data_IF_291411455661
#
_entry.id   IF_291411455661
#
_cell.length_a   1.000
_cell.length_b   1.000
_cell.length_c   1.000
_cell.angle_alpha   90.00
_cell.angle_beta   90.00
_cell.angle_gamma   90.00
#
_symmetry.space_group_name_H-M   'P 1'
#
loop_
_entity.id
_entity.type
_entity.pdbx_description
1 polymer ?
#
# COMPACT_ATOMS: atom_id res chain seq x y z
N UNK A 1 0.44 -10.15 -7.31
CA UNK A 1 -0.64 -10.99 -6.45
C UNK A 1 -0.38 -12.07 -6.01
N UNK A 2 -0.35 -13.11 -4.98
CA UNK A 2 -0.44 -14.93 -5.23
C UNK A 2 -1.62 -15.08 -5.33
N UNK A 3 -2.06 -16.32 -5.83
CA UNK A 3 -3.21 -16.88 -5.55
C UNK A 3 -3.05 -18.11 -4.61
N UNK A 4 -4.32 -18.31 -4.11
CA UNK A 4 -4.31 -19.29 -2.88
C UNK A 4 -5.78 -20.25 -3.32
N UNK A 5 -5.65 -21.11 -2.72
CA UNK A 5 -5.93 -22.16 -2.84
C UNK A 5 -7.18 -22.72 -1.45
N UNK A 6 -8.45 -23.06 -1.45
CA UNK A 6 -9.12 -23.00 -0.47
C UNK A 6 -8.83 -24.54 0.24
N UNK A 7 -8.40 -24.72 1.53
CA UNK A 7 -7.49 -25.96 2.02
C UNK A 7 -8.89 -27.18 2.18
N UNK A 8 -10.02 -26.32 1.93
CA UNK A 8 -11.16 -27.66 1.94
C UNK A 8 -11.85 -28.64 0.86
N UNK A 9 -11.89 -27.42 -0.29
CA UNK A 9 -12.44 -27.71 -1.56
C UNK A 9 -11.40 -27.71 -2.86
N UNK A 10 -10.22 -27.40 -2.10
CA UNK A 10 -9.21 -26.89 -3.43
C UNK A 10 -9.35 -25.87 -4.33
N UNK A 11 -10.56 -25.10 -4.57
CA UNK A 11 -11.33 -23.89 -5.22
C UNK A 11 -9.70 -22.79 -4.88
N UNK A 12 -9.80 -21.78 -5.86
CA UNK A 12 -8.90 -20.66 -6.38
C UNK A 12 -9.53 -19.68 -5.29
N UNK A 13 -8.80 -19.19 -4.31
CA UNK A 13 -9.15 -17.96 -3.90
C UNK A 13 -7.86 -16.70 -3.92
N UNK A 14 -8.57 -15.70 -4.29
CA UNK A 14 -8.30 -14.18 -4.21
C UNK A 14 -7.52 -13.26 -2.93
N UNK A 15 -6.75 -12.80 -2.96
CA UNK A 15 -6.49 -11.73 -1.58
C UNK A 15 -7.94 -11.36 -0.82
N UNK A 16 -8.55 -10.82 -1.57
CA UNK A 16 -9.63 -10.30 -0.53
C UNK A 16 -10.91 -10.91 -0.24
N UNK A 17 -10.97 -12.43 -0.68
CA UNK A 17 -12.34 -13.32 -0.63
C UNK A 17 -12.05 -13.17 1.31
N UNK A 18 -12.82 -13.19 1.79
CA UNK A 18 -13.70 -13.61 3.11
C UNK A 18 -14.39 -15.12 2.99
N UNK A 19 -14.87 -15.74 1.81
CA UNK A 19 -15.77 -16.72 1.37
C UNK A 19 -15.13 -17.28 0.50
N UNK A 20 -15.07 -18.82 0.78
CA UNK A 20 -14.81 -19.60 -0.70
C UNK A 20 -16.30 -19.87 -1.71
N UNK A 21 -16.07 -19.08 -2.88
CA UNK A 21 -17.48 -19.36 -3.35
C UNK A 21 -17.59 -20.68 -3.81
N UNK A 22 -17.32 -21.86 -3.74
CA UNK A 22 -17.26 -22.83 -4.17
C UNK A 22 -18.13 -23.43 -2.58
N UNK A 23 -17.10 -24.10 -1.39
CA UNK A 23 -17.99 -25.00 -0.46
C UNK A 23 -18.21 -23.49 0.78
N UNK A 24 -18.44 -22.49 0.59
CA UNK A 24 -19.07 -21.63 1.04
C UNK A 24 -18.09 -21.66 2.94
N UNK A 25 -17.17 -22.36 2.68
CA UNK A 25 -16.45 -21.73 4.31
C UNK A 25 -15.65 -20.63 4.58
N UNK A 26 -15.70 -19.89 5.55
CA UNK A 26 -14.91 -18.61 5.54
C UNK A 26 -13.49 -18.61 5.76
N UNK A 27 -12.89 -17.77 4.92
CA UNK A 27 -11.85 -17.78 4.73
C UNK A 27 -11.04 -16.25 5.16
N UNK A 28 -9.95 -16.05 5.82
CA UNK A 28 -9.34 -15.30 6.15
C UNK A 28 -7.75 -15.14 5.82
N UNK A 29 -7.27 -13.80 5.64
CA UNK A 29 -5.84 -13.18 5.41
C UNK A 29 -4.40 -13.67 6.92
N UNK A 30 -3.77 -14.17 7.44
CA UNK A 30 -3.08 -14.58 7.89
C UNK A 30 -1.54 -13.72 7.56
N UNK A 31 -1.42 -12.29 8.09
CA UNK A 31 -0.43 -11.97 7.65
C UNK A 31 1.25 -12.13 8.19
N UNK A 32 1.00 -13.20 9.39
CA UNK A 32 2.33 -13.66 9.90
C UNK A 32 2.99 -14.63 9.27
N UNK A 33 1.64 -15.53 7.97
CA UNK A 33 2.32 -16.71 7.10
C UNK A 33 2.23 -16.11 5.71
N UNK A 34 1.90 -15.10 5.59
CA UNK A 34 1.18 -14.22 4.28
C UNK A 34 0.30 -15.39 3.22
N UNK A 35 -0.66 -15.75 4.28
CA UNK A 35 -1.73 -16.93 3.18
C UNK A 35 -3.45 -16.83 3.74
N UNK A 36 -4.22 -16.64 2.76
CA UNK A 36 -5.24 -16.98 3.34
C UNK A 36 -5.85 -18.57 3.79
N UNK A 37 -6.12 -18.67 4.63
CA UNK A 37 -6.68 -19.80 5.76
C UNK A 37 -8.28 -19.55 5.55
N UNK A 38 -8.50 -21.31 5.04
CA UNK A 38 -10.17 -21.55 4.81
C UNK A 38 -10.23 -22.03 6.81
N UNK A 39 -11.26 -21.47 6.79
CA UNK A 39 -11.82 -21.19 8.60
C UNK A 39 -13.22 -22.54 8.81
N UNK A 40 -12.88 -22.69 10.10
CA UNK A 40 -14.26 -23.33 10.66
C UNK A 40 -14.32 -22.65 12.37
N UNK A 41 -16.06 -21.93 12.34
CA UNK A 41 -16.65 -21.39 13.51
C UNK A 41 -15.86 -22.27 14.69
N UNK A 42 -15.54 -21.47 15.66
CA UNK A 42 -15.41 -22.43 16.91
C UNK A 42 -16.36 -21.49 18.05
N UNK A 43 -16.00 -21.80 19.41
CA UNK A 43 -16.78 -20.88 21.15
C UNK A 43 -15.96 -20.19 20.87
N UNK A 44 -14.65 -19.94 20.81
CA UNK A 44 -13.89 -18.68 21.08
C UNK A 44 -13.32 -17.90 19.69
N UNK A 45 -13.61 -18.38 18.66
CA UNK A 45 -13.56 -17.22 17.27
C UNK A 45 -13.52 -18.80 15.73
N UNK A 46 -12.01 -18.32 15.55
CA UNK A 46 -12.11 -18.80 13.92
C UNK A 46 -10.63 -20.01 13.81
N UNK A 47 -10.87 -21.17 13.87
CA UNK A 47 -9.69 -22.08 13.63
C UNK A 47 -9.41 -22.35 12.05
N UNK A 48 -8.35 -22.59 11.72
CA UNK A 48 -7.73 -23.12 10.52
C UNK A 48 -8.34 -24.34 10.51
N UNK A 49 -8.73 -24.99 8.96
CA UNK A 49 -9.06 -26.32 8.74
C UNK A 49 -7.87 -27.05 8.82
N UNK A 50 -7.38 -28.57 9.36
CA UNK A 50 -6.59 -29.18 10.03
C UNK A 50 -4.95 -28.76 10.52
N UNK A 51 -5.21 -27.39 11.20
CA UNK A 51 -3.90 -26.57 11.93
C UNK A 51 -5.24 -26.71 13.37
N UNK A 52 -4.69 -27.48 14.40
CA UNK A 52 -5.03 -27.47 16.18
C UNK A 52 -4.03 -26.60 16.61
N UNK A 53 -4.62 -25.86 17.55
CA UNK A 53 -4.17 -24.95 18.65
C UNK A 53 -3.80 -23.78 17.81
N UNK A 54 -4.49 -23.68 17.13
CA UNK A 54 -4.24 -21.65 16.93
C UNK A 54 -5.76 -21.13 15.99
N UNK A 55 -6.22 -20.00 17.17
CA UNK A 55 -7.65 -19.39 16.97
C UNK A 55 -7.30 -17.83 16.81
N UNK A 56 -8.45 -17.40 15.40
CA UNK A 56 -7.84 -16.11 15.35
C UNK A 56 -9.34 -15.61 15.48
N UNK A 57 -9.13 -14.51 15.12
CA UNK A 57 -10.37 -13.20 15.40
C UNK A 57 -10.46 -12.17 13.86
N UNK A 58 -11.53 -11.89 13.06
CA UNK A 58 -11.40 -11.07 12.66
C UNK A 58 -10.65 -10.05 13.17
N UNK A 59 -10.30 -8.96 11.74
CA UNK A 59 -10.10 -7.76 12.21
C UNK A 59 -10.97 -6.40 12.13
N UNK A 60 -11.37 -5.73 13.72
CA UNK A 60 -12.51 -4.96 13.98
C UNK A 60 -12.96 -4.28 12.92
N UNK A 61 -12.11 -3.94 11.34
CA UNK A 61 -12.60 -3.47 10.26
C UNK A 61 -13.35 -4.21 9.25
N UNK A 62 -13.38 -5.26 9.35
CA UNK A 62 -13.95 -6.60 8.86
C UNK A 62 -15.73 -6.36 8.59
N UNK A 63 -15.59 -5.76 9.91
CA UNK A 63 -17.33 -4.98 9.82
C UNK A 63 -17.99 -4.27 8.93
N UNK A 64 -16.81 -3.58 8.89
CA UNK A 64 -17.14 -2.46 7.47
C UNK A 64 -17.00 -3.27 6.08
N UNK A 65 -16.55 -4.31 6.08
CA UNK A 65 -16.41 -5.12 4.63
C UNK A 65 -15.33 -4.28 4.05
N UNK A 66 -14.44 -3.78 4.76
CA UNK A 66 -12.58 -3.57 4.60
C UNK A 66 -11.56 -4.18 4.24
N UNK A 67 -11.62 -5.42 5.43
CA UNK A 67 -10.92 -6.57 5.61
C UNK A 67 -11.19 -7.50 5.96
N UNK A 68 -10.10 -8.74 5.39
CA UNK A 68 -10.04 -10.20 5.72
C UNK A 68 -9.44 -10.17 6.76
N UNK A 69 -8.49 -9.52 7.49
CA UNK A 69 -7.14 -10.31 7.91
C UNK A 69 -7.45 -10.55 9.13
N UNK A 70 -6.96 -11.76 9.51
CA UNK A 70 -6.77 -12.82 11.02
C UNK A 70 -6.23 -11.98 11.84
N UNK A 71 -6.82 -12.17 13.61
CA UNK A 71 -5.75 -11.55 14.20
C UNK A 71 -5.63 -13.12 15.58
N UNK A 72 -4.36 -13.39 16.06
CA UNK A 72 -4.52 -14.39 16.74
C UNK A 72 -5.72 -13.81 18.22
N UNK A 73 -6.09 -14.92 19.21
CA UNK A 73 -7.06 -14.45 19.71
C UNK A 73 -6.00 -14.13 21.47
N UNK A 74 -4.93 -14.67 21.14
CA UNK A 74 -3.46 -13.69 22.43
C UNK A 74 -3.16 -12.55 21.75
N UNK A 75 -3.49 -11.90 20.76
CA UNK A 75 -3.16 -10.12 20.52
C UNK A 75 -3.95 -9.42 21.01
N UNK A 76 -4.02 -8.66 21.74
CA UNK A 76 -4.90 -7.39 22.61
C UNK A 76 -5.13 -6.57 21.13
N UNK A 77 -4.49 -6.20 20.73
CA UNK A 77 -5.42 -5.09 19.58
C UNK A 77 -6.25 -5.74 19.24
N UNK A 78 -7.79 -4.50 18.34
CA UNK A 78 -8.67 -5.31 17.37
C UNK A 78 -8.35 -5.29 16.37
N UNK A 79 -7.06 -4.73 15.80
CA UNK A 79 -6.68 -4.49 14.35
C UNK A 79 -5.78 -4.59 14.53
N UNK A 80 -5.67 -5.65 12.66
CA UNK A 80 -4.71 -6.21 11.92
C UNK A 80 -3.56 -5.61 11.70
N UNK A 81 -2.26 -5.80 11.53
CA UNK A 81 -1.13 -5.23 11.21
C UNK A 81 -1.24 -3.75 10.30
N UNK A 82 -1.93 -4.40 9.11
CA UNK A 82 -2.59 -3.18 8.20
C UNK A 82 -2.76 -2.19 8.35
N UNK A 83 -4.38 -2.41 9.49
CA UNK A 83 -5.69 -1.83 10.23
C UNK A 83 -4.92 -0.81 11.54
N UNK A 84 -4.06 -1.32 11.94
CA UNK A 84 -3.56 -0.67 13.20
C UNK A 84 -2.47 0.62 12.46
N UNK A 85 -2.23 0.60 11.35
CA UNK A 85 -1.80 1.71 11.08
C UNK A 85 -2.53 3.00 10.82
N UNK A 86 -3.84 2.46 10.65
CA UNK A 86 -4.46 3.94 10.43
C UNK A 86 -4.82 5.05 11.77
N UNK A 87 -4.30 6.04 11.66
CA UNK A 87 -4.33 7.28 12.88
C UNK A 87 -5.46 8.32 12.45
N UNK A 88 -6.08 8.67 11.18
CA UNK A 88 -7.33 9.41 11.24
C UNK A 88 -8.15 8.18 10.22
N UNK A 89 -9.42 8.52 9.97
CA UNK A 89 -10.28 7.61 9.15
C UNK A 89 -11.51 8.99 8.68
N UNK A 90 -12.06 8.81 7.25
CA UNK A 90 -12.67 9.83 7.50
C UNK A 90 -14.33 9.40 8.21
N UNK A 91 -15.49 9.93 7.89
CA UNK A 91 -16.76 10.22 9.17
C UNK A 91 -17.62 9.41 8.07
N UNK A 92 -17.59 8.13 8.66
CA UNK A 92 -18.00 6.78 8.14
C UNK A 92 -19.34 6.74 8.20
N UNK A 93 -20.16 7.57 8.96
CA UNK A 93 -21.76 7.64 8.84
C UNK A 93 -21.60 8.52 7.60
N UNK A 94 -21.12 9.10 6.79
CA UNK A 94 -21.03 9.67 5.28
C UNK A 94 -21.03 8.68 4.21
N UNK A 95 -22.11 8.16 4.23
CA UNK A 95 -22.24 6.75 2.50
C UNK A 95 -20.99 7.12 1.35
N UNK A 96 -20.68 8.46 1.01
CA UNK A 96 -20.04 8.40 0.22
C UNK A 96 -18.22 8.32 0.58
N UNK A 97 -18.10 8.92 1.94
CA UNK A 97 -16.98 8.50 2.56
C UNK A 97 -16.13 7.31 2.73
N UNK A 98 -17.88 6.19 3.33
CA UNK A 98 -17.00 4.81 3.27
C UNK A 98 -17.32 4.22 2.48
N UNK A 99 -18.04 4.74 1.09
CA UNK A 99 -17.71 4.04 0.12
C UNK A 99 -16.14 3.83 -0.86
N UNK A 100 -15.81 5.34 -0.66
CA UNK A 100 -14.29 5.49 -0.80
C UNK A 100 -12.63 5.27 0.05
N UNK A 101 -13.08 5.20 1.33
CA UNK A 101 -12.84 4.64 2.42
C UNK A 101 -11.95 3.04 2.38
N UNK A 102 -13.29 2.51 1.91
CA UNK A 102 -13.47 1.08 1.81
C UNK A 102 -12.34 0.63 0.33
N UNK A 103 -11.96 1.61 -0.60
CA UNK A 103 -11.16 1.22 -2.08
C UNK A 103 -9.90 1.61 -1.68
N UNK A 104 -10.14 2.91 -0.50
CA UNK A 104 -8.31 2.81 -0.23
C UNK A 104 -7.42 1.59 1.02
N UNK A 105 -9.04 1.21 2.01
CA UNK A 105 -8.13 0.26 2.66
C UNK A 105 -7.80 -0.87 1.98
N UNK A 106 -8.56 -1.25 0.79
CA UNK A 106 -8.24 -2.22 0.31
C UNK A 106 -7.27 -2.79 -0.90
N UNK A 107 -6.60 -1.06 -1.24
CA UNK A 107 -5.52 -0.49 -1.96
C UNK A 107 -4.59 -0.74 -0.70
N UNK A 108 -4.63 -0.17 0.23
CA UNK A 108 -3.68 0.12 1.95
C UNK A 108 -3.23 -1.29 1.86
N UNK A 109 -4.29 -2.47 2.11
CA UNK A 109 -3.79 -4.20 2.40
C UNK A 109 -2.85 -4.52 1.32
N UNK A 110 -3.10 -4.23 0.07
CA UNK A 110 -2.46 -4.66 -1.22
C UNK A 110 -0.77 -4.29 -1.09
N UNK A 111 -0.52 -2.43 -0.30
CA UNK A 111 0.50 -1.93 -0.35
C UNK A 111 1.05 -3.21 0.81
N UNK A 112 0.46 -3.14 1.76
CA UNK A 112 0.93 -3.75 3.43
C UNK A 112 1.68 -5.42 3.12
N UNK A 113 0.86 -5.89 2.24
CA UNK A 113 1.09 -7.22 1.92
C UNK A 113 2.54 -7.33 0.89
N UNK A 114 2.95 -6.09 0.32
CA UNK A 114 3.94 -6.48 -0.49
C UNK A 114 4.48 -5.96 0.57
N UNK A 115 4.94 -4.68 1.50
CA UNK A 115 5.49 -4.63 2.37
C UNK A 115 6.17 -5.70 3.22
N UNK A 116 4.86 -6.53 3.79
CA UNK A 116 5.47 -7.51 4.38
C UNK A 116 6.50 -8.54 3.88
N UNK A 117 6.10 -9.01 2.43
CA UNK A 117 6.32 -9.92 2.24
C UNK A 117 8.17 -9.66 1.27
N UNK A 118 8.54 -8.50 1.36
CA UNK A 118 9.22 -7.99 1.17
C UNK A 118 10.77 -7.85 2.34
N UNK A 119 9.93 -8.36 3.42
CA UNK A 119 10.39 -8.37 4.77
C UNK A 119 10.86 -6.49 5.16
N UNK A 120 10.25 -6.07 4.93
CA UNK A 120 10.38 -4.84 5.06
C UNK A 120 9.67 -4.18 6.75
N UNK A 121 10.24 -3.30 7.35
CA UNK A 121 9.67 -2.73 8.77
C UNK A 121 8.13 -2.12 8.51
N UNK A 122 7.00 -2.71 9.26
CA UNK A 122 5.56 -2.29 9.01
C UNK A 122 5.33 -2.16 10.52
N UNK A 123 5.41 -0.89 11.01
CA UNK A 123 4.89 -0.70 12.89
C UNK A 123 4.31 0.69 12.58
N UNK A 124 2.99 0.68 13.35
CA UNK A 124 2.51 1.85 13.90
C UNK A 124 3.50 2.98 14.32
N UNK A 125 3.23 4.07 13.64
CA UNK A 125 3.94 5.14 14.41
C UNK A 125 3.13 5.52 15.78
N UNK A 126 3.60 5.86 16.61
CA UNK A 126 3.34 5.60 17.89
C UNK A 126 3.55 6.95 18.84
N UNK A 127 4.18 8.05 18.16
CA UNK A 127 4.08 9.39 18.66
C UNK A 127 4.59 10.56 17.60
N UNK A 128 4.76 11.35 17.40
CA UNK A 128 5.29 12.60 16.45
C UNK A 128 6.81 12.19 16.43
N UNK A 129 7.46 11.64 17.96
CA UNK A 129 9.12 11.91 17.64
C UNK A 129 9.43 10.30 16.95
N UNK A 130 8.60 9.31 16.69
CA UNK A 130 8.61 7.99 16.59
C UNK A 130 9.01 8.03 14.71
N UNK A 131 10.38 8.08 14.85
CA UNK A 131 10.61 8.30 13.09
C UNK A 131 10.73 7.14 12.02
N UNK A 132 10.32 5.62 12.85
CA UNK A 132 10.29 4.35 12.12
C UNK A 132 9.27 3.82 12.42
N UNK A 133 8.47 4.91 12.81
CA UNK A 133 6.78 4.67 12.51
C UNK A 133 5.98 4.81 11.10
N UNK A 134 4.69 4.36 10.29
CA UNK A 134 4.16 4.40 9.52
C UNK A 134 2.67 4.82 9.82
N UNK A 135 2.06 5.71 9.69
CA UNK A 135 0.72 6.25 9.76
C UNK A 135 0.24 6.75 8.75
N UNK A 136 -1.21 6.08 8.88
CA UNK A 136 -2.14 7.20 7.62
C UNK A 136 -2.96 7.82 8.19
N UNK A 137 -3.61 8.91 7.54
CA UNK A 137 -4.27 9.39 7.50
C UNK A 137 -5.10 10.10 6.42
N UNK A 138 -6.71 9.18 6.13
CA UNK A 138 -7.28 9.45 5.37
C UNK A 138 -8.57 10.36 5.54
N UNK A 139 -8.23 11.40 5.02
CA UNK A 139 -9.42 12.43 5.27
C UNK A 139 -10.06 12.81 3.64
N UNK A 140 -11.05 13.47 4.40
CA UNK A 140 -12.18 14.50 3.48
C UNK A 140 -11.71 15.92 3.54
N UNK A 141 -12.38 16.30 2.39
CA UNK A 141 -12.24 18.17 1.80
C UNK A 141 -13.14 18.41 3.27
N UNK A 142 -12.81 19.18 4.04
CA UNK A 142 -13.62 19.87 5.15
C UNK A 142 -14.42 21.12 4.00
N UNK A 143 -14.12 21.69 2.87
CA UNK A 143 -14.70 22.58 2.14
C UNK A 143 -14.22 22.81 0.70
N UNK A 144 -14.46 23.19 -0.55
CA UNK A 144 -14.03 23.54 -1.48
C UNK A 144 -13.01 24.50 -1.43
N UNK A 145 -12.25 25.07 -0.59
CA UNK A 145 -11.17 26.11 -0.57
C UNK A 145 -9.90 25.55 0.50
N UNK A 146 -10.50 24.53 0.83
CA UNK A 146 -10.04 23.90 2.25
C UNK A 146 -9.03 22.09 1.51
N UNK A 147 -8.69 21.85 0.80
CA UNK A 147 -8.37 20.89 0.02
C UNK A 147 -7.22 20.26 0.95
N UNK A 148 -7.79 18.68 1.59
CA UNK A 148 -6.42 18.28 1.66
C UNK A 148 -5.16 17.55 0.66
N UNK A 149 -4.07 17.90 0.82
CA UNK A 149 -2.63 17.51 0.11
C UNK A 149 -2.71 15.96 0.67
N UNK A 150 -2.26 15.12 -0.92
CA UNK A 150 -2.02 14.12 -0.70
C UNK A 150 -0.59 14.22 -0.39
N UNK A 151 0.32 13.30 0.77
CA UNK A 151 1.81 13.47 0.40
C UNK A 151 2.29 12.42 1.57
N UNK A 152 3.43 12.56 2.17
CA UNK A 152 4.17 11.72 3.43
C UNK A 152 4.83 13.49 3.83
N UNK A 153 4.83 12.98 5.58
CA UNK A 153 5.42 13.74 6.07
C UNK A 153 5.99 12.96 7.84
N UNK A 154 7.28 13.04 7.59
CA UNK A 154 7.65 11.96 8.63
C UNK A 154 7.30 10.56 8.99
N UNK A 155 6.62 9.94 8.35
CA UNK A 155 5.94 8.43 8.53
C UNK A 155 4.52 8.41 8.66
N UNK A 156 3.82 9.75 8.15
CA UNK A 156 2.61 9.71 7.65
C UNK A 156 2.67 10.37 6.48
N UNK A 157 1.16 9.52 5.88
CA UNK A 157 0.97 9.22 4.76
C UNK A 157 -0.72 9.91 4.54
N UNK A 158 -0.43 11.17 4.44
CA UNK A 158 -2.28 11.76 4.44
C UNK A 158 -2.12 11.49 2.92
N UNK A 159 -3.74 10.81 2.98
CA UNK A 159 -4.50 10.87 1.49
C UNK A 159 -6.04 11.46 1.78
N UNK A 160 -6.26 12.03 0.46
CA UNK A 160 -7.69 12.93 0.16
C UNK A 160 -8.40 11.38 -0.70
N UNK A 161 -9.85 11.03 0.82
CA UNK A 161 -10.12 10.12 0.06
C UNK A 161 -10.80 10.20 -1.46
N UNK A 162 -11.03 11.58 -1.98
CA UNK A 162 -12.11 11.95 -3.06
C UNK A 162 -10.60 11.06 -4.31
N UNK A 163 -9.64 10.65 -3.84
CA UNK A 163 -8.76 9.82 -4.92
C UNK A 163 -9.09 8.41 -5.00
N UNK A 164 -9.96 8.03 -3.98
CA UNK A 164 -10.62 6.86 -4.38
C UNK A 164 -11.34 6.81 -5.91
N UNK A 165 -12.44 7.74 -5.97
CA UNK A 165 -13.02 8.24 -6.92
C UNK A 165 -12.42 8.15 -8.21
N UNK A 166 -13.13 7.08 -9.32
CA UNK A 166 -12.41 7.14 -10.46
C UNK A 166 -12.68 8.35 -11.31
N UNK A 167 -13.42 8.92 -11.16
CA UNK A 167 -13.34 10.59 -12.27
C UNK A 167 -12.86 11.63 -11.77
N UNK A 168 -12.51 11.54 -10.34
CA UNK A 168 -11.85 12.64 -9.64
C UNK A 168 -10.32 12.35 -10.42
N UNK A 169 -9.70 10.69 -10.51
CA UNK A 169 -8.29 10.36 -10.82
C UNK A 169 -8.29 10.76 -11.67
N UNK A 170 -9.35 10.51 -12.85
CA UNK A 170 -9.04 10.56 -14.21
C UNK A 170 -8.61 12.17 -14.82
N UNK A 171 -9.57 12.98 -13.45
CA UNK A 171 -8.88 14.41 -13.91
C UNK A 171 -8.09 14.93 -13.37
N UNK A 172 -7.79 14.36 -12.44
CA UNK A 172 -5.97 14.91 -11.85
C UNK A 172 -5.09 14.20 -13.00
N UNK A 173 -5.18 12.82 -13.08
CA UNK A 173 -4.19 12.29 -14.43
C UNK A 173 -3.84 13.01 -15.87
N UNK A 174 -5.13 13.92 -16.01
CA UNK A 174 -5.30 14.46 -17.20
C UNK A 174 -4.80 15.55 -16.84
N UNK A 175 -4.86 16.44 -16.27
CA UNK A 175 -4.25 17.66 -15.68
C UNK A 175 -2.52 18.21 -14.99
N UNK A 176 -2.67 16.68 -14.64
CA UNK A 176 -0.98 16.54 -14.18
C UNK A 176 -0.15 15.77 -15.47
N UNK A 177 -0.91 15.07 -16.48
CA UNK A 177 -0.33 14.83 -17.65
C UNK A 177 0.20 13.37 -17.30
N UNK A 178 0.00 12.90 -16.62
CA UNK A 178 0.48 11.10 -15.66
C UNK A 178 -0.15 10.16 -17.04
N UNK A 179 0.51 9.34 -17.55
CA UNK A 179 0.14 7.89 -17.96
C UNK A 179 -0.21 7.24 -16.89
N UNK A 180 0.12 6.71 -15.97
CA UNK A 180 -0.27 5.63 -15.12
C UNK A 180 -0.36 6.58 -13.60
N UNK A 181 -2.01 6.67 -13.42
CA UNK A 181 -2.35 7.18 -11.82
C UNK A 181 -3.32 6.45 -10.91
N UNK A 182 -2.92 5.09 -10.16
CA UNK A 182 -3.55 4.33 -9.67
C UNK A 182 -3.61 4.22 -7.98
N UNK A 183 -4.70 4.03 -7.47
CA UNK A 183 -4.77 4.24 -5.56
C UNK A 183 -3.42 4.27 -5.08
N UNK A 184 -3.36 2.32 -5.37
CA UNK A 184 -2.04 1.41 -5.07
C UNK A 184 -0.79 2.31 -5.53
N UNK A 185 -0.80 2.57 -6.74
CA UNK A 185 0.24 3.19 -7.25
C UNK A 185 1.35 4.91 -6.78
N UNK A 186 -0.27 5.43 -6.08
CA UNK A 186 0.11 6.85 -5.26
C UNK A 186 -0.01 6.51 -4.26
N UNK A 187 -0.36 5.27 -3.08
CA UNK A 187 0.87 4.91 -1.97
C UNK A 187 1.94 4.02 -2.03
N UNK A 188 2.38 3.39 -3.42
CA UNK A 188 4.16 3.22 -3.39
C UNK A 188 4.59 4.20 -3.24
N UNK A 189 4.17 5.30 -4.51
CA UNK A 189 5.12 6.46 -4.33
C UNK A 189 5.22 7.36 -2.29
N UNK A 190 4.05 7.41 -2.13
CA UNK A 190 4.14 8.35 -1.33
C UNK A 190 5.00 7.30 0.22
N UNK A 191 5.15 5.47 -0.04
CA UNK A 191 5.65 5.28 1.12
C UNK A 191 7.01 4.63 0.86
N UNK A 192 7.26 5.23 -0.77
CA UNK A 192 9.13 5.42 -1.01
C UNK A 192 9.70 6.09 -0.29
N UNK A 193 8.93 7.53 -0.31
CA UNK A 193 9.69 8.98 0.58
C UNK A 193 9.70 8.03 1.80
N UNK A 194 9.39 7.35 2.98
CA UNK A 194 9.35 6.91 4.31
C UNK A 194 10.12 6.14 4.19
N UNK A 195 10.44 5.12 2.98
CA UNK A 195 11.49 4.04 3.27
C UNK A 195 13.18 4.83 2.73
N UNK A 196 13.24 5.66 1.93
CA UNK A 196 14.13 6.94 1.83
C UNK A 196 14.51 7.16 3.72
N UNK A 197 13.62 8.23 4.07
CA UNK A 197 14.12 8.36 5.27
C UNK A 197 14.33 6.89 6.52
N UNK A 198 14.02 5.82 6.32
CA UNK A 198 14.40 4.61 7.37
C UNK A 198 15.51 3.93 6.32
N UNK A 199 15.75 3.82 5.53
CA UNK A 199 16.98 3.17 4.85
C UNK A 199 17.88 3.74 4.26
N UNK A 200 17.69 5.14 3.79
CA UNK A 200 19.14 5.84 3.06
C UNK A 200 19.36 6.93 4.14
N UNK A 201 18.20 8.02 4.45
CA UNK A 201 18.99 9.29 5.12
C UNK A 201 20.01 9.22 6.28
N UNK A 202 20.35 8.60 6.94
CA UNK A 202 21.11 8.18 8.04
C UNK A 202 21.86 6.65 7.70
N UNK A 203 22.12 6.39 6.61
CA UNK A 203 22.76 5.19 6.53
C UNK A 203 24.04 4.78 5.40
N UNK A 204 24.64 3.90 5.62
CA UNK A 204 25.82 3.40 4.60
C UNK A 204 25.97 3.50 2.76
N UNK A 205 24.70 3.71 2.76
CA UNK A 205 23.67 3.79 1.25
C UNK A 205 23.53 5.28 0.66
N UNK A 206 23.95 5.95 1.54
CA UNK A 206 23.41 7.59 1.25
C UNK A 206 24.33 7.85 -0.06
N UNK A 207 25.81 8.13 0.23
CA UNK A 207 26.26 8.31 -1.25
C UNK A 207 26.20 7.35 -2.61
N UNK A 208 25.57 6.34 -2.27
CA UNK A 208 25.69 5.28 -3.30
C UNK A 208 23.89 5.98 -3.80
N UNK A 209 23.14 6.10 -2.72
CA UNK A 209 22.04 6.94 -3.64
C UNK A 209 22.02 8.30 -4.49
N UNK A 210 23.63 9.69 -3.38
CA UNK A 210 23.94 10.21 -4.56
C UNK A 210 24.10 10.14 -6.03
N UNK A 211 24.67 9.32 -5.73
CA UNK A 211 25.55 8.47 -7.03
C UNK A 211 24.76 8.68 -8.09
N UNK A 212 23.12 7.73 -7.86
CA UNK A 212 21.98 7.12 -8.73
C UNK A 212 21.30 8.41 -9.14
N UNK A 213 20.63 8.76 -7.95
CA UNK A 213 19.56 9.76 -8.21
C UNK A 213 20.11 11.22 -7.80
N UNK A 214 21.32 11.63 -7.30
CA UNK A 214 21.68 12.85 -7.64
C UNK A 214 21.48 13.64 -5.89
N UNK A 215 21.63 14.94 -5.59
CA UNK A 215 22.12 15.52 -4.01
C UNK A 215 20.99 15.64 -4.03
N UNK A 216 20.15 15.33 -2.81
CA UNK A 216 18.71 15.52 -2.30
C UNK A 216 18.85 16.57 -1.62
N UNK A 217 20.11 17.66 -0.91
CA UNK A 217 19.66 18.81 -0.13
C UNK A 217 19.50 19.67 -1.29
N UNK A 218 19.15 19.36 -2.57
CA UNK A 218 18.73 20.22 -2.90
C UNK A 218 17.38 21.13 -2.55
N UNK A 219 17.14 22.31 -2.54
CA UNK A 219 15.59 22.98 -2.68
C UNK A 219 14.67 22.22 -2.85
N UNK A 220 14.11 21.65 -2.24
CA UNK A 220 12.60 20.83 -2.88
C UNK A 220 11.26 21.45 -3.82
N UNK A 221 11.48 22.84 -2.71
CA UNK A 221 9.95 23.52 -3.34
C UNK A 221 10.38 24.24 -4.35
N UNK A 222 11.93 24.66 -4.33
CA UNK A 222 12.25 25.01 -5.58
C UNK A 222 12.24 24.26 -6.87
N UNK A 223 12.52 23.12 -6.75
CA UNK A 223 12.96 22.17 -7.57
C UNK A 223 11.38 21.90 -8.50
N UNK A 224 10.27 21.92 -7.59
CA UNK A 224 9.34 21.32 -8.24
C UNK A 224 8.49 22.73 -8.37
N UNK A 225 8.75 23.99 -8.22
CA UNK A 225 8.25 24.77 -8.99
C UNK A 225 8.71 25.45 -10.03
N UNK A 226 10.10 25.24 -10.23
CA UNK A 226 10.70 24.88 -11.80
C UNK A 226 10.25 23.84 -12.23
N UNK A 227 10.00 22.77 -12.12
CA UNK A 227 9.78 21.48 -12.56
C UNK A 227 8.15 21.65 -13.00
N UNK A 228 7.52 22.73 -13.04
CA UNK A 228 5.65 23.01 -12.84
C UNK A 228 6.06 24.42 -13.77
N UNK A 229 6.94 25.12 -13.64
CA UNK A 229 7.11 26.38 -14.75
C UNK A 229 8.13 26.07 -16.08
N UNK A 230 8.55 24.95 -16.47
CA UNK A 230 9.18 24.65 -17.31
C UNK A 230 8.47 23.68 -18.39
N UNK A 231 8.51 23.48 -19.36
CA UNK A 231 8.31 22.20 -20.09
C UNK A 231 9.62 21.27 -19.95
N UNK A 232 8.92 19.82 -19.30
CA UNK A 232 9.61 18.80 -19.15
C UNK A 232 10.87 17.88 -20.71
N UNK A 233 12.13 17.79 -20.40
CA UNK A 233 13.14 17.97 -21.10
C UNK A 233 12.73 16.65 -22.09
N UNK A 234 12.74 17.28 -23.28
CA UNK A 234 12.42 16.07 -24.27
C UNK A 234 12.91 14.49 -24.38
N UNK A 235 13.99 14.64 -24.06
CA UNK A 235 14.85 13.06 -23.50
C UNK A 235 14.20 12.87 -22.15
N UNK A 236 13.72 13.33 -21.01
CA UNK A 236 13.69 12.61 -20.08
C UNK A 236 13.50 10.96 -19.64
N UNK A 237 13.27 10.40 -20.77
CA UNK A 237 13.04 9.21 -20.49
C UNK A 237 14.40 7.96 -20.57
N UNK A 238 15.56 8.78 -20.82
CA UNK A 238 16.78 8.66 -21.36
C UNK A 238 17.73 8.08 -20.02
N UNK A 239 17.06 9.32 -18.74
CA UNK A 239 17.85 9.57 -17.41
C UNK A 239 16.57 8.48 -16.37
N UNK A 240 15.15 9.28 -16.72
CA UNK A 240 14.38 9.10 -15.29
C UNK A 240 13.39 7.98 -15.85
N UNK A 241 12.62 7.21 -14.93
CA UNK A 241 11.77 6.74 -15.11
C UNK A 241 10.09 7.12 -15.54
N UNK A 242 10.05 8.12 -14.84
CA UNK A 242 9.23 9.19 -15.19
C UNK A 242 9.08 10.67 -15.71
N UNK A 243 8.24 11.46 -16.04
CA UNK A 243 8.80 12.45 -16.27
C UNK A 243 9.14 12.85 -14.81
N UNK A 244 8.20 13.01 -13.52
CA UNK A 244 8.04 13.89 -12.57
C UNK A 244 9.40 13.73 -11.78
N UNK A 245 9.76 12.10 -12.09
CA UNK A 245 11.29 11.60 -11.51
C UNK A 245 12.15 12.83 -11.87
N UNK A 246 12.31 13.59 -12.43
CA UNK A 246 13.10 14.22 -13.18
C UNK A 246 13.00 15.74 -12.56
N UNK A 247 12.26 15.95 -11.46
CA UNK A 247 11.69 17.30 -10.80
C UNK A 247 13.19 17.07 -9.85
N UNK A 248 13.16 16.06 -8.76
CA UNK A 248 13.73 16.14 -7.72
C UNK A 248 14.43 14.93 -7.41
N UNK A 249 15.88 14.56 -6.58
CA UNK A 249 16.03 13.35 -6.16
C UNK A 249 15.13 12.44 -5.27
N UNK A 250 14.33 12.61 -5.15
CA UNK A 250 13.67 11.78 -3.85
C UNK A 250 12.15 11.68 -4.82
N UNK A 251 11.95 12.76 -5.60
CA UNK A 251 10.71 12.18 -6.61
C UNK A 251 11.45 10.81 -7.31
N UNK A 252 12.45 11.08 -7.92
CA UNK A 252 13.25 10.04 -8.78
C UNK A 252 13.09 8.56 -8.30
N UNK A 253 13.68 8.50 -6.58
CA UNK A 253 13.77 7.74 -6.15
C UNK A 253 11.94 6.77 -5.29
N UNK A 254 11.17 7.86 -5.28
CA UNK A 254 9.61 7.47 -4.82
C UNK A 254 8.98 6.75 -6.52
N UNK A 255 9.56 7.09 -7.45
CA UNK A 255 9.00 6.77 -8.41
C UNK A 255 9.65 5.43 -8.66
N UNK A 256 10.52 5.66 -8.64
CA UNK A 256 11.54 4.63 -9.06
C UNK A 256 11.60 2.97 -8.13
N UNK A 257 10.57 3.33 -6.73
CA UNK A 257 10.67 2.34 -5.68
C UNK A 257 9.03 1.97 -6.00
N UNK A 258 8.14 2.63 -6.44
CA UNK A 258 6.80 2.45 -6.71
C UNK A 258 7.06 1.66 -8.02
N UNK A 259 7.57 1.32 -9.05
CA UNK A 259 7.58 0.76 -10.34
C UNK A 259 8.44 -0.52 -9.87
N UNK A 260 9.38 -0.19 -9.24
CA UNK A 260 10.03 -1.41 -8.64
C UNK A 260 9.39 -2.41 -7.96
N UNK A 261 7.97 -1.81 -7.22
CA UNK A 261 6.71 -2.49 -6.01
C UNK A 261 5.81 -3.56 -7.22
N UNK A 262 5.81 -2.74 -8.55
CA UNK A 262 4.50 -2.33 -9.97
C UNK A 262 5.08 -4.13 -10.34
N UNK A 263 6.55 -3.90 -10.59
CA UNK A 263 7.22 -5.58 -11.02
C UNK A 263 7.11 -6.32 -10.97
N UNK A 264 7.70 -6.17 -8.71
CA UNK A 264 7.16 -6.96 -8.30
C UNK A 264 6.12 -7.52 -7.97
N UNK A 265 5.22 -7.18 -7.79
CA UNK A 265 4.11 -7.85 -7.87
C UNK A 265 3.34 -8.50 -8.97
N UNK A 266 3.80 -7.72 -10.07
CA UNK A 266 3.54 -8.50 -11.70
C UNK A 266 4.48 -9.95 -11.43
N UNK A 267 5.57 -9.59 -11.26
CA UNK A 267 6.23 -11.16 -11.54
C UNK A 267 5.41 -12.12 -10.43
N UNK A 268 5.15 -12.14 -9.24
CA UNK A 268 4.49 -12.86 -8.49
C UNK A 268 3.05 -13.17 -9.10
N UNK A 269 2.67 -12.59 -9.63
CA UNK A 269 1.39 -12.86 -10.58
C UNK A 269 1.51 -13.51 -11.52
N UNK A 270 2.38 -13.06 -12.21
CA UNK A 270 3.13 -14.07 -13.79
C UNK A 270 3.13 -16.01 -13.17
N UNK A 271 4.12 -15.63 -11.92
CA UNK A 271 4.45 -17.25 -11.15
C UNK A 271 3.43 -17.58 -10.37
N UNK A 272 2.61 -17.18 -9.89
CA UNK A 272 0.99 -17.59 -9.71
C UNK A 272 -0.17 -18.30 -10.63
N UNK A 273 0.56 -18.04 -11.71
CA UNK A 273 -0.09 -18.78 -12.97
C UNK A 273 0.57 -19.30 -13.73
N UNK A 274 1.92 -19.65 -13.18
CA UNK A 274 3.27 -20.81 -14.13
C UNK A 274 4.07 -20.12 -14.99
N UNK A 275 3.78 -18.87 -14.89
CA UNK A 275 4.47 -18.39 -15.89
C UNK A 275 5.71 -18.06 -15.53
N UNK A 276 6.65 -18.87 -16.52
CA UNK A 276 8.37 -18.92 -16.00
C UNK A 276 8.80 -18.26 -17.33
N UNK A 277 10.21 -17.80 -17.09
CA UNK A 277 11.13 -17.51 -18.06
C UNK A 277 12.27 -19.37 -18.52
N UNK A 278 12.35 -19.41 -18.55
CA UNK A 278 12.93 -21.11 -19.11
C UNK A 278 14.67 -21.40 -20.13
N UNK A 279 15.41 -20.24 -19.81
CA UNK A 279 16.50 -20.38 -20.42
C UNK A 279 17.07 -21.55 -21.25
N UNK A 280 16.84 -21.53 -22.67
CA UNK A 280 17.28 -22.83 -23.46
C UNK A 280 18.53 -22.74 -23.52
N UNK A 281 19.23 -23.26 -22.97
CA UNK A 281 20.72 -23.63 -23.39
C UNK A 281 21.10 -24.05 -24.90
#
# INVERSE_FOLDING_TARGET
>A
MKLYTCSHCNNLLYFENSECLICKHTVGFDAGKLILITLLNSQQGYSPIGINNMVFRYCANADFGTCNWLIPITQSSPFCTACALNRTIPALSNEKNNKEWKRIEIAKHRLVYSLLRLGLPVQPKINKEDVTGIAFDFMADSSPNERVMTGHDNGVITLNIEEADEGERVRHKLDLGEKYRTLLGHFRHEIGHYYWEVLIKDSQYLEKFRQLFGDEQKDYSQALETYYKTDTPSNWNDFFISPYASSHPWEDWAESWAHYMHLMDSLETAWSFGIGIHQRG
#
